data_IF_213598476494
#
_entry.id   IF_213598476494
#
_cell.length_a   1.000
_cell.length_b   1.000
_cell.length_c   1.000
_cell.angle_alpha   90.00
_cell.angle_beta   90.00
_cell.angle_gamma   90.00
#
_symmetry.space_group_name_H-M   'P 1'
#
loop_
_entity.id
_entity.type
_entity.pdbx_description
1 polymer ?
#
# COMPACT_ATOMS: atom_id res chain seq x y z
N UNK A 1 -37.84 2.19 25.78
CA UNK A 1 -37.83 2.42 24.45
C UNK A 1 -37.11 1.53 23.73
N UNK A 2 -37.91 0.64 22.91
CA UNK A 2 -37.12 -0.52 22.35
C UNK A 2 -36.98 0.06 20.94
N UNK A 3 -35.10 -0.22 20.96
CA UNK A 3 -34.39 0.23 19.66
C UNK A 3 -34.22 -0.81 18.75
N UNK A 4 -35.39 -0.41 17.92
CA UNK A 4 -35.41 -1.80 16.85
C UNK A 4 -34.40 -2.30 16.32
N UNK A 5 -34.36 -3.53 16.39
CA UNK A 5 -33.18 -4.48 15.80
C UNK A 5 -32.82 -4.25 14.38
N UNK A 6 -33.36 -3.65 13.63
CA UNK A 6 -33.17 -3.36 12.29
C UNK A 6 -31.97 -2.10 12.47
N UNK A 7 -31.84 -0.71 13.36
CA UNK A 7 -31.24 0.15 13.56
C UNK A 7 -30.00 -0.16 14.27
N UNK A 8 -30.40 -1.19 15.06
CA UNK A 8 -29.14 -1.37 15.61
C UNK A 8 -28.25 -2.41 14.66
N UNK A 9 -28.59 -3.24 14.10
CA UNK A 9 -27.58 -3.57 12.50
C UNK A 9 -27.60 -2.41 11.65
N UNK A 10 -28.24 -1.85 11.51
CA UNK A 10 -27.53 -0.23 10.62
C UNK A 10 -26.34 0.36 11.48
N UNK A 11 -26.54 0.93 12.79
CA UNK A 11 -25.29 1.30 13.60
C UNK A 11 -24.41 0.56 13.40
N UNK A 12 -24.02 -0.76 13.68
CA UNK A 12 -23.33 -1.85 13.20
C UNK A 12 -22.40 -1.65 12.07
N UNK A 13 -23.06 -1.68 10.71
CA UNK A 13 -22.50 -1.28 9.71
C UNK A 13 -21.87 -0.36 9.01
N UNK A 14 -22.55 0.81 10.12
CA UNK A 14 -22.11 2.47 9.87
C UNK A 14 -20.43 2.11 10.67
N UNK A 15 -20.18 1.83 11.95
CA UNK A 15 -19.18 1.77 12.97
C UNK A 15 -18.12 0.98 12.02
N UNK A 16 -18.50 -0.38 11.59
CA UNK A 16 -17.55 -0.92 10.74
C UNK A 16 -17.15 -0.45 9.08
N UNK A 17 -17.76 0.23 8.51
CA UNK A 17 -17.21 1.49 7.74
C UNK A 17 -16.73 2.13 7.82
N UNK A 18 -16.59 2.78 9.06
CA UNK A 18 -15.73 4.31 9.76
C UNK A 18 -14.71 2.78 10.45
N UNK A 19 -14.39 2.58 10.84
CA UNK A 19 -13.32 1.75 11.31
C UNK A 19 -12.05 1.72 10.19
N UNK A 20 -13.15 0.73 9.17
CA UNK A 20 -11.89 0.58 7.48
C UNK A 20 -11.81 1.50 7.23
N UNK A 21 -12.25 2.36 6.86
CA UNK A 21 -12.00 3.76 6.23
C UNK A 21 -10.68 4.16 7.03
N UNK A 22 -10.88 4.50 8.24
CA UNK A 22 -9.64 4.78 8.98
C UNK A 22 -8.07 3.73 8.93
N UNK A 23 -8.30 2.40 8.68
CA UNK A 23 -7.54 1.59 8.62
C UNK A 23 -6.30 1.79 7.41
N UNK A 24 -6.43 2.13 6.25
CA UNK A 24 -5.81 1.96 5.43
C UNK A 24 -4.52 2.83 5.29
N UNK A 25 -3.32 2.08 5.28
CA UNK A 25 -1.95 2.40 5.84
C UNK A 25 -1.36 3.41 4.18
N UNK A 26 -0.31 3.89 4.20
CA UNK A 26 0.06 4.49 3.52
C UNK A 26 1.16 3.71 3.08
N UNK A 27 1.38 3.35 1.37
CA UNK A 27 2.98 3.50 1.14
C UNK A 27 3.51 4.88 0.74
N UNK A 28 4.75 5.36 0.84
CA UNK A 28 5.33 6.23 0.34
C UNK A 28 6.68 5.80 0.48
N UNK A 29 7.32 6.00 -1.15
CA UNK A 29 8.88 5.85 -1.30
C UNK A 29 9.76 7.42 -1.08
N UNK A 30 10.48 6.95 -0.42
CA UNK A 30 11.38 8.50 0.05
C UNK A 30 12.51 8.19 -0.76
N UNK A 31 13.22 7.11 -1.30
CA UNK A 31 14.21 6.99 -2.03
C UNK A 31 14.38 6.33 -3.23
N UNK A 32 14.51 6.22 -4.35
CA UNK A 32 14.54 5.55 -5.06
C UNK A 32 16.08 5.40 -6.04
N UNK A 33 16.52 4.76 -6.46
CA UNK A 33 17.98 4.58 -7.18
C UNK A 33 17.68 5.13 -8.92
N UNK A 34 18.25 5.13 -9.65
CA UNK A 34 18.34 5.83 -11.37
C UNK A 34 17.56 4.50 -12.23
N UNK A 35 17.70 3.53 -11.58
CA UNK A 35 17.44 2.23 -12.33
C UNK A 35 15.91 1.47 -11.92
N UNK A 36 15.09 2.33 -11.17
CA UNK A 36 13.79 1.88 -11.02
C UNK A 36 13.03 3.57 -10.98
N UNK A 37 11.59 3.46 -11.14
CA UNK A 37 10.95 5.14 -11.33
C UNK A 37 9.34 4.72 -10.83
N UNK A 38 9.28 5.00 -9.05
CA UNK A 38 8.16 5.16 -8.89
C UNK A 38 7.17 6.22 -9.15
N UNK A 39 5.66 5.42 -9.78
CA UNK A 39 4.73 6.35 -10.04
C UNK A 39 4.12 6.92 -8.84
N UNK A 40 3.52 7.86 -8.34
CA UNK A 40 2.89 8.60 -7.64
C UNK A 40 1.33 7.87 -8.35
N UNK A 41 0.97 6.75 -8.40
CA UNK A 41 -0.46 6.36 -8.94
C UNK A 41 -1.25 5.56 -7.66
N UNK A 42 -2.66 5.39 -8.21
CA UNK A 42 -3.39 4.73 -6.99
C UNK A 42 -2.67 4.13 -5.52
N UNK A 43 -3.62 3.98 -4.79
CA UNK A 43 -2.91 3.27 -3.94
C UNK A 43 -2.90 1.49 -3.70
N UNK A 44 -2.36 0.83 -2.72
CA UNK A 44 -1.74 -0.51 -3.14
C UNK A 44 -2.06 -0.93 -2.38
N UNK A 45 -2.71 -2.44 -2.33
CA UNK A 45 -2.87 -3.08 -0.96
C UNK A 45 -1.33 -3.59 -0.46
N UNK A 46 -1.53 -3.98 0.73
CA UNK A 46 -0.05 -4.27 1.31
C UNK A 46 -0.08 -5.78 1.01
N UNK A 47 -0.66 -6.46 0.68
CA UNK A 47 -0.34 -7.95 -0.18
C UNK A 47 0.45 -7.86 -0.99
N UNK A 48 0.05 -6.88 -1.81
CA UNK A 48 1.12 -6.61 -3.50
C UNK A 48 2.51 -6.16 -2.69
N UNK A 49 3.09 -5.60 -1.51
CA UNK A 49 4.07 -4.93 -1.41
C UNK A 49 5.47 -6.68 -1.58
N UNK A 50 5.16 -7.68 -1.37
CA UNK A 50 6.10 -8.39 -1.53
C UNK A 50 6.70 -8.56 -2.91
N UNK A 51 5.79 -8.76 -3.82
CA UNK A 51 5.82 -8.20 -5.28
C UNK A 51 6.06 -7.10 -5.92
N UNK A 52 6.03 -6.03 -5.14
CA UNK A 52 6.40 -4.80 -5.46
C UNK A 52 7.98 -5.10 -5.39
N UNK A 53 8.52 -5.03 -4.30
CA UNK A 53 10.14 -5.61 -3.71
C UNK A 53 10.63 -6.40 -4.63
N UNK A 54 9.50 -7.34 -4.54
CA UNK A 54 10.96 -8.61 -5.53
C UNK A 54 10.94 -8.18 -7.11
N UNK A 55 9.86 -7.29 -8.03
CA UNK A 55 10.22 -6.63 -8.96
C UNK A 55 11.41 -5.97 -9.21
N UNK A 56 11.26 -4.72 -7.82
CA UNK A 56 11.90 -3.56 -7.65
C UNK A 56 13.71 -4.49 -7.99
N UNK A 57 13.73 -5.09 -6.79
CA UNK A 57 15.13 -6.42 -6.98
C UNK A 57 15.66 -6.97 -7.99
N UNK A 58 14.68 -6.85 -8.76
CA UNK A 58 15.05 -7.97 -10.22
C UNK A 58 14.47 -9.27 -10.13
N UNK A 59 13.67 -9.52 -9.45
CA UNK A 59 13.06 -11.36 -9.43
C UNK A 59 11.92 -10.93 -9.80
N UNK A 60 11.74 -12.23 -10.43
CA UNK A 60 10.54 -12.77 -11.01
C UNK A 60 9.05 -12.26 -10.51
N UNK A 61 8.20 -12.27 -10.14
CA UNK A 61 6.61 -11.78 -9.18
C UNK A 61 6.07 -13.35 -10.15
N UNK A 62 5.22 -13.60 -8.80
CA UNK A 62 3.93 -14.74 -9.51
C UNK A 62 2.76 -14.24 -9.84
N UNK A 63 2.21 -12.95 -9.32
CA UNK A 63 1.19 -12.57 -9.46
C UNK A 63 1.34 -11.10 -10.66
N UNK A 64 0.63 -11.08 -11.30
CA UNK A 64 0.22 -9.82 -12.11
C UNK A 64 -0.38 -9.16 -11.34
N UNK A 65 -0.03 -7.88 -10.53
CA UNK A 65 -0.75 -6.72 -10.19
C UNK A 65 -1.09 -5.57 -10.94
N UNK A 66 -2.40 -5.65 -10.87
CA UNK A 66 -3.39 -4.35 -11.43
C UNK A 66 -2.47 -2.77 -11.03
N UNK A 67 -2.10 -3.05 -10.10
CA UNK A 67 -1.07 -1.87 -9.48
C UNK A 67 -0.03 -1.50 -10.21
N UNK A 68 -0.34 -0.52 -11.41
CA UNK A 68 1.16 0.09 -12.62
C UNK A 68 1.78 1.16 -11.66
N UNK A 69 2.66 0.97 -10.22
CA UNK A 69 3.12 2.05 -9.57
C UNK A 69 4.60 1.66 -9.80
N UNK A 70 5.14 1.05 -10.43
CA UNK A 70 6.79 0.91 -10.37
C UNK A 70 6.98 0.44 -11.87
N UNK A 71 8.13 1.10 -12.61
CA UNK A 71 8.64 0.99 -13.64
C UNK A 71 9.88 0.56 -13.26
N UNK A 72 10.66 -0.28 -13.87
CA UNK A 72 12.12 -1.05 -13.99
C UNK A 72 12.31 -0.66 -15.42
N UNK A 73 13.75 0.48 -14.95
CA UNK A 73 14.02 1.67 -15.93
C UNK A 73 15.44 0.83 -16.67
N UNK A 74 16.27 0.51 -15.87
CA UNK A 74 17.70 -0.48 -15.95
C UNK A 74 17.27 -2.04 -15.49
N UNK A 75 16.91 -2.67 -15.94
CA UNK A 75 16.78 -4.16 -15.46
C UNK A 75 17.99 -4.94 -15.29
N UNK A 76 19.73 -4.59 -15.86
CA UNK A 76 20.64 -4.86 -15.39
C UNK A 76 21.21 -3.80 -14.74
N UNK A 77 20.72 -3.12 -13.59
CA UNK A 77 21.21 -2.24 -12.92
C UNK A 77 20.53 -2.28 -11.73
N UNK A 78 20.03 -3.65 -11.18
CA UNK A 78 18.62 -3.45 -10.41
C UNK A 78 19.65 -3.62 -8.41
N UNK A 79 18.66 -2.66 -7.62
CA UNK A 79 19.19 -2.52 -6.63
C UNK A 79 19.50 -3.65 -5.92
N UNK A 80 20.19 -3.43 -4.57
CA UNK A 80 21.10 -4.52 -4.05
C UNK A 80 20.11 -5.02 -2.55
N UNK A 81 19.56 -3.72 -2.20
CA UNK A 81 18.65 -3.89 -1.01
C UNK A 81 17.44 -3.30 -1.05
N UNK A 82 16.15 -3.35 -0.23
CA UNK A 82 15.52 -2.47 -0.52
C UNK A 82 15.10 -2.37 1.26
N UNK A 83 14.98 -1.50 2.04
CA UNK A 83 14.88 -1.06 3.11
C UNK A 83 13.16 -0.63 3.82
N UNK A 84 12.45 -1.36 3.89
CA UNK A 84 11.09 -1.02 4.54
C UNK A 84 10.85 -0.16 5.77
N UNK A 85 9.83 0.70 5.90
CA UNK A 85 10.42 1.36 7.86
C UNK A 85 8.83 1.12 8.03
N UNK A 86 8.46 0.18 8.58
CA UNK A 86 7.00 0.54 9.40
C UNK A 86 6.41 0.69 10.54
N UNK A 87 5.75 2.04 9.99
CA UNK A 87 5.28 2.59 11.54
C UNK A 87 3.74 2.47 12.05
N UNK A 88 3.62 2.20 13.08
CA UNK A 88 1.68 1.71 13.18
C UNK A 88 1.51 3.27 13.91
N UNK A 89 0.12 3.44 14.03
CA UNK A 89 -0.45 4.66 14.24
C UNK A 89 -0.31 5.77 13.93
N UNK A 90 0.41 6.39 12.69
CA UNK A 90 0.40 7.73 11.85
C UNK A 90 -0.59 7.70 10.70
N UNK A 91 -0.96 8.84 10.88
CA UNK A 91 -1.71 9.24 9.22
C UNK A 91 -1.01 9.43 7.97
N UNK A 92 0.48 9.86 7.64
CA UNK A 92 0.97 9.99 6.79
C UNK A 92 2.42 10.81 7.28
N UNK A 93 3.46 9.99 6.53
CA UNK A 93 5.54 10.03 6.53
C UNK A 93 5.47 10.81 5.97
N UNK A 94 5.52 12.30 5.73
CA UNK A 94 5.61 13.26 5.23
C UNK A 94 5.16 14.04 4.21
N UNK A 95 4.27 15.34 4.54
CA UNK A 95 3.74 16.11 3.72
C UNK A 95 5.04 17.19 3.19
N UNK A 96 5.75 17.54 2.40
CA UNK A 96 6.01 18.92 2.01
C UNK A 96 4.86 18.81 0.53
#
# INVERSE_FOLDING_TARGET
MSVNSVNKILFFIVVLKIIGLKAAGEFSVLYTPDSLRFMATDKTSESNLKEIFSAALGLSVEHDSEWKGLIVVDPFNTPEAAVEVYIDGIRSIGEH
#
